data_IF_949316551014
#
_entry.id   IF_949316551014
#
_cell.length_a   1.000
_cell.length_b   1.000
_cell.length_c   1.000
_cell.angle_alpha   90.00
_cell.angle_beta   90.00
_cell.angle_gamma   90.00
#
_symmetry.space_group_name_H-M   'P 1'
#
loop_
_entity.id
_entity.type
_entity.pdbx_description
1 polymer ?
#
# COMPACT_ATOMS: atom_id res chain seq x y z
N UNK A 1 4.92 28.33 34.31
CA UNK A 1 6.08 27.31 33.68
C UNK A 1 5.36 26.85 32.40
N UNK A 2 5.88 26.92 31.19
CA UNK A 2 4.62 27.47 30.00
C UNK A 2 4.60 25.86 29.37
N UNK A 3 3.75 25.62 29.46
CA UNK A 3 2.56 24.10 28.80
C UNK A 3 3.04 24.28 27.21
N UNK A 4 4.41 23.72 26.82
CA UNK A 4 4.88 23.56 25.34
C UNK A 4 3.60 23.16 24.64
N UNK A 5 2.87 23.79 23.82
CA UNK A 5 1.86 23.86 23.12
C UNK A 5 2.65 22.31 22.05
N UNK A 6 1.87 21.16 22.06
CA UNK A 6 2.24 20.07 21.52
C UNK A 6 1.62 20.25 20.14
N UNK A 7 2.77 21.20 19.10
CA UNK A 7 2.06 21.42 17.94
C UNK A 7 1.59 20.03 17.06
N UNK A 8 0.23 19.97 16.86
CA UNK A 8 -0.60 18.77 16.62
C UNK A 8 0.19 18.29 15.50
N UNK A 9 0.58 16.95 15.81
CA UNK A 9 1.21 15.80 15.16
C UNK A 9 -0.08 15.70 14.11
N UNK A 10 -0.02 15.67 13.02
CA UNK A 10 -0.78 15.24 12.04
C UNK A 10 -1.49 13.85 12.13
N UNK A 11 -2.75 13.78 12.62
CA UNK A 11 -2.88 11.98 13.39
C UNK A 11 -2.80 11.61 11.99
N UNK A 12 -2.27 10.40 11.68
CA UNK A 12 -1.76 9.67 10.48
C UNK A 12 -2.94 8.93 10.55
N UNK A 13 -3.41 8.58 11.46
CA UNK A 13 -4.51 7.36 11.89
C UNK A 13 -5.75 8.39 11.56
N UNK A 14 -5.97 9.71 12.59
CA UNK A 14 -7.63 9.89 11.90
C UNK A 14 -7.61 10.26 10.14
N UNK A 15 -6.41 11.26 9.72
CA UNK A 15 -6.06 11.06 8.17
C UNK A 15 -6.65 9.94 7.60
N UNK A 16 -6.26 8.65 7.75
CA UNK A 16 -6.29 7.75 7.13
C UNK A 16 -7.74 7.15 7.47
N UNK A 17 -8.36 7.21 8.44
CA UNK A 17 -9.85 6.58 9.25
C UNK A 17 -10.56 8.14 7.92
N UNK A 18 -10.78 9.30 8.21
CA UNK A 18 -11.29 10.11 7.62
C UNK A 18 -11.27 9.68 5.95
N UNK A 19 -10.35 9.81 5.48
CA UNK A 19 -10.37 8.94 3.96
C UNK A 19 -10.76 7.67 3.66
N UNK A 20 -11.33 6.79 4.58
CA UNK A 20 -11.73 5.36 4.45
C UNK A 20 -13.34 5.81 4.44
N UNK A 21 -13.55 6.52 5.78
CA UNK A 21 -15.08 7.12 5.66
C UNK A 21 -15.49 8.16 4.71
N UNK A 22 -14.57 9.06 3.76
CA UNK A 22 -15.42 9.53 3.05
C UNK A 22 -15.28 8.70 1.39
N UNK A 23 -14.52 7.80 1.13
CA UNK A 23 -15.00 6.71 0.15
C UNK A 23 -15.95 6.03 0.48
N UNK A 24 -16.19 5.28 1.70
CA UNK A 24 -17.85 4.56 2.14
C UNK A 24 -18.96 5.09 1.74
N UNK A 25 -18.94 6.75 2.23
CA UNK A 25 -19.86 8.00 2.48
C UNK A 25 -20.20 8.09 0.66
N UNK A 26 -19.71 7.56 -0.37
CA UNK A 26 -19.42 7.42 -1.63
C UNK A 26 -20.25 6.01 -2.22
N UNK A 27 -20.65 5.43 -1.31
CA UNK A 27 -20.78 3.94 -1.73
C UNK A 27 -19.55 3.28 -1.79
N UNK A 28 -18.34 3.74 -2.44
CA UNK A 28 -17.39 3.05 -2.32
C UNK A 28 -16.82 2.05 -1.72
N UNK A 29 -16.53 0.31 -1.55
CA UNK A 29 -16.23 -0.04 -0.05
C UNK A 29 -14.28 -0.43 -1.03
N UNK A 30 -13.51 0.85 -0.11
CA UNK A 30 -12.18 0.46 -0.93
C UNK A 30 -11.53 -0.84 -0.66
N UNK A 31 -11.99 -2.27 -0.03
CA UNK A 31 -11.12 -3.55 0.10
C UNK A 31 -12.45 -4.08 -1.06
N UNK A 32 -13.31 -3.46 -1.92
CA UNK A 32 -13.62 -4.43 -2.76
C UNK A 32 -13.22 -3.66 -4.27
N UNK A 33 -12.39 -2.74 -4.27
CA UNK A 33 -11.62 -2.07 -5.44
C UNK A 33 -10.79 -3.17 -5.50
N UNK A 34 -9.87 -3.15 -6.56
CA UNK A 34 -10.09 -2.93 -7.88
C UNK A 34 -11.41 -3.65 -8.58
N UNK A 35 -11.35 -4.57 -8.22
CA UNK A 35 -12.12 -5.80 -8.97
C UNK A 35 -13.64 -5.74 -9.33
N UNK A 36 -14.06 -4.37 -9.12
CA UNK A 36 -15.40 -4.46 -9.73
C UNK A 36 -15.05 -3.59 -11.42
N UNK A 37 -16.72 -4.13 -11.82
CA UNK A 37 -16.35 -4.15 -13.69
C UNK A 37 -16.29 -2.91 -14.07
N UNK A 38 -15.85 -1.92 -13.60
CA UNK A 38 -15.55 -0.57 -14.15
C UNK A 38 -13.73 -0.43 -14.29
N UNK A 39 -12.83 -1.82 -14.04
CA UNK A 39 -11.53 -1.80 -14.11
C UNK A 39 -11.21 -3.29 -14.63
N UNK A 40 -11.43 -3.90 -15.48
CA UNK A 40 -10.97 -5.20 -16.02
C UNK A 40 -10.17 -5.39 -17.21
N UNK A 41 -9.14 -4.25 -16.96
CA UNK A 41 -8.53 -4.25 -18.34
C UNK A 41 -7.18 -5.35 -18.49
N UNK A 42 -6.78 -5.86 -16.83
CA UNK A 42 -6.00 -6.41 -16.59
C UNK A 42 -6.17 -7.36 -15.35
N UNK A 43 -4.53 -8.00 -15.11
CA UNK A 43 -4.49 -8.74 -13.61
C UNK A 43 -4.27 -8.42 -12.53
N UNK A 44 -5.34 -8.11 -11.70
CA UNK A 44 -5.13 -7.35 -10.31
C UNK A 44 -3.78 -7.44 -9.39
N UNK A 45 -3.44 -7.06 -9.42
CA UNK A 45 -2.18 -7.04 -8.79
C UNK A 45 -1.78 -6.55 -7.14
N UNK A 46 -1.40 -6.77 -6.26
CA UNK A 46 -0.91 -5.97 -5.06
C UNK A 46 0.08 -4.85 -5.90
N UNK A 47 0.10 -3.46 -4.95
CA UNK A 47 0.38 -2.51 -5.16
C UNK A 47 2.12 -3.14 -4.79
N UNK A 48 2.90 -2.79 -5.52
CA UNK A 48 4.81 -3.18 -5.60
C UNK A 48 4.98 -1.74 -5.22
N UNK A 49 6.14 -2.16 -4.32
CA UNK A 49 7.69 -1.30 -4.20
C UNK A 49 8.43 -1.27 -5.68
N UNK A 50 9.60 -0.14 -5.46
CA UNK A 50 10.21 -0.19 -6.52
C UNK A 50 11.15 -1.46 -6.30
N UNK A 51 11.50 -1.72 -5.77
CA UNK A 51 12.11 -3.56 -5.80
C UNK A 51 11.43 -4.81 -5.87
N UNK A 52 9.69 -4.69 -6.30
CA UNK A 52 8.75 -5.25 -6.59
C UNK A 52 8.33 -6.09 -5.34
N UNK A 53 8.75 -5.77 -4.46
CA UNK A 53 8.13 -6.05 -2.84
C UNK A 53 6.43 -5.71 -3.13
N UNK A 54 5.64 -6.49 -2.27
CA UNK A 54 4.23 -5.73 -2.27
C UNK A 54 3.98 -5.21 -1.28
N UNK A 55 3.37 -3.76 -1.29
CA UNK A 55 2.87 -3.03 -0.11
C UNK A 55 1.92 -4.04 0.71
N UNK A 56 1.75 -3.54 2.10
CA UNK A 56 1.09 -4.73 2.90
C UNK A 56 -0.42 -4.13 3.64
N UNK A 57 -0.92 -4.82 4.32
CA UNK A 57 -2.29 -4.19 5.22
C UNK A 57 -2.76 -2.91 4.91
N UNK A 58 -2.70 -2.07 5.24
CA UNK A 58 -3.49 -0.66 5.17
C UNK A 58 -3.25 0.21 3.19
N UNK A 59 -1.37 0.24 3.41
CA UNK A 59 -1.58 0.53 2.04
C UNK A 59 -1.68 -0.17 0.79
N UNK A 60 -1.96 -1.01 0.68
CA UNK A 60 -2.84 -2.20 -0.40
C UNK A 60 -3.84 -1.12 -0.50
N UNK A 61 -4.34 -1.02 0.33
CA UNK A 61 -6.25 -0.03 0.32
C UNK A 61 -5.78 0.85 -0.26
N UNK A 62 -5.02 1.72 0.58
CA UNK A 62 -4.72 3.21 0.24
C UNK A 62 -3.97 3.79 -1.13
N UNK A 63 -3.01 2.73 -1.71
CA UNK A 63 -2.49 3.17 -3.19
C UNK A 63 -3.58 2.42 -4.09
N UNK A 64 -4.41 1.32 -3.87
CA UNK A 64 -5.34 0.89 -4.97
C UNK A 64 -6.62 1.66 -4.85
N UNK A 65 -6.90 2.51 -3.68
CA UNK A 65 -7.93 3.45 -3.70
C UNK A 65 -7.67 4.47 -4.71
N UNK A 66 -6.34 4.99 -4.68
CA UNK A 66 -5.55 6.27 -5.28
C UNK A 66 -5.32 5.87 -6.81
N UNK A 67 -4.53 4.52 -6.84
CA UNK A 67 -4.51 3.98 -8.60
C UNK A 67 -6.21 4.17 -8.76
N UNK A 68 -7.30 3.23 -8.68
CA UNK A 68 -8.43 3.72 -9.35
C UNK A 68 -9.19 5.21 -9.20
N UNK A 69 -8.54 5.89 -8.44
CA UNK A 69 -9.62 7.28 -8.40
C UNK A 69 -8.58 8.20 -9.48
N UNK A 70 -7.44 7.88 -9.91
CA UNK A 70 -6.39 8.53 -10.72
C UNK A 70 -5.88 7.75 -11.81
N UNK A 71 -6.84 6.54 -12.47
CA UNK A 71 -6.88 5.84 -13.57
C UNK A 71 -5.13 5.05 -13.88
N UNK A 72 -4.07 5.39 -12.75
CA UNK A 72 -2.78 4.58 -12.63
C UNK A 72 -3.05 2.82 -13.07
N UNK A 73 -2.69 2.56 -13.96
CA UNK A 73 -2.39 1.52 -14.91
C UNK A 73 -1.09 0.44 -13.80
N UNK A 74 -0.31 1.36 -13.90
CA UNK A 74 1.59 0.63 -13.16
C UNK A 74 1.06 0.14 -11.68
N UNK A 75 1.70 -1.05 -11.40
CA UNK A 75 1.43 -1.53 -9.99
C UNK A 75 2.27 -0.98 -9.22
N UNK A 76 3.23 -0.28 -9.60
CA UNK A 76 4.60 -0.12 -9.04
C UNK A 76 4.59 1.23 -8.53
N UNK A 77 4.88 1.49 -7.12
CA UNK A 77 5.28 2.93 -6.57
C UNK A 77 6.64 3.30 -6.09
N UNK A 78 7.12 4.45 -5.87
CA UNK A 78 8.27 4.67 -5.00
C UNK A 78 7.61 5.84 -4.84
N UNK A 79 9.38 6.36 -4.02
CA UNK A 79 9.18 7.75 -3.35
C UNK A 79 10.10 8.44 -4.45
N UNK A 80 10.00 9.97 -4.17
CA UNK A 80 10.87 10.77 -5.00
C UNK A 80 12.25 10.48 -5.29
N UNK A 81 12.74 10.30 -3.95
CA UNK A 81 14.43 10.09 -4.30
C UNK A 81 14.48 8.93 -5.24
N UNK A 82 13.77 7.85 -4.95
CA UNK A 82 13.91 6.27 -5.85
C UNK A 82 13.51 6.50 -6.90
N UNK A 83 12.69 7.68 -7.63
CA UNK A 83 12.38 8.32 -8.85
C UNK A 83 13.60 8.45 -9.30
N UNK A 84 14.49 9.43 -8.75
CA UNK A 84 15.01 9.99 -9.36
C UNK A 84 16.69 8.95 -9.91
N UNK A 85 17.11 8.37 -8.52
CA UNK A 85 18.14 7.60 -8.33
C UNK A 85 18.02 6.11 -9.67
N UNK A 86 16.85 5.81 -10.05
CA UNK A 86 16.50 5.47 -10.94
C UNK A 86 16.57 5.92 -12.35
N UNK A 87 17.06 7.08 -12.58
CA UNK A 87 17.31 8.33 -13.47
C UNK A 87 15.36 8.67 -14.17
N UNK A 88 14.86 8.51 -13.31
CA UNK A 88 13.28 8.99 -13.85
C UNK A 88 13.00 10.56 -12.89
N UNK A 89 12.05 11.10 -13.59
CA UNK A 89 11.75 12.69 -12.70
C UNK A 89 10.25 12.48 -12.85
N UNK A 90 9.24 12.96 -11.55
CA UNK A 90 8.03 13.04 -11.30
C UNK A 90 7.79 13.98 -12.74
N UNK A 91 6.66 13.69 -12.90
CA UNK A 91 6.20 14.91 -13.96
C UNK A 91 5.56 16.02 -13.52
N UNK A 92 5.77 17.55 -13.54
CA UNK A 92 5.24 18.84 -13.54
C UNK A 92 4.29 18.42 -12.94
N UNK A 93 3.96 19.00 -11.91
CA UNK A 93 2.41 19.48 -11.07
C UNK A 93 1.44 17.70 -10.87
N UNK A 94 2.56 16.80 -10.45
CA UNK A 94 1.97 15.03 -10.21
C UNK A 94 1.91 15.62 -8.52
N UNK A 95 0.79 14.91 -8.10
CA UNK A 95 0.72 14.93 -6.28
C UNK A 95 1.01 13.62 -6.34
N UNK A 96 2.18 13.15 -5.11
CA UNK A 96 2.34 11.75 -4.63
C UNK A 96 1.01 11.70 -3.36
N UNK A 97 1.27 10.30 -3.23
CA UNK A 97 0.13 9.37 -2.47
C UNK A 97 0.91 9.04 -1.42
N UNK A 98 0.02 9.29 -0.08
CA UNK A 98 0.79 8.66 1.46
C UNK A 98 0.57 7.62 1.87
N UNK A 99 1.72 6.88 2.12
CA UNK A 99 1.44 5.04 2.72
C UNK A 99 2.64 5.48 4.24
N UNK A 100 2.61 4.58 4.90
CA UNK A 100 3.01 4.30 6.43
C UNK A 100 3.63 3.52 6.98
N UNK A 101 4.45 3.60 7.54
CA UNK A 101 5.30 2.42 8.02
C UNK A 101 5.19 2.62 9.57
N UNK A 102 4.98 1.20 10.04
CA UNK A 102 4.78 0.97 11.62
C UNK A 102 6.56 0.30 12.00
N UNK A 103 7.09 0.41 13.03
CA UNK A 103 8.08 -0.26 13.44
C UNK A 103 8.32 0.17 15.25
N UNK A 104 9.44 -0.26 15.85
CA UNK A 104 9.45 -0.21 16.51
C UNK A 104 10.91 0.32 17.32
N UNK A 105 11.24 1.66 18.02
CA UNK A 105 12.79 2.04 17.49
C UNK A 105 13.36 1.53 19.07
N UNK A 106 14.15 0.68 19.28
CA UNK A 106 15.00 0.15 20.46
C UNK A 106 15.66 1.66 21.60
N UNK A 107 15.21 1.75 22.72
CA UNK A 107 15.72 3.10 23.35
C UNK A 107 16.30 1.98 24.61
N UNK A 108 17.92 2.20 25.19
CA UNK A 108 18.40 1.82 26.36
C UNK A 108 17.56 2.81 27.33
N UNK A 109 16.99 2.58 28.36
CA UNK A 109 16.50 3.71 29.42
C UNK A 109 17.27 2.92 31.09
N UNK A 110 17.38 3.52 31.89
CA UNK A 110 17.91 3.81 33.81
C UNK A 110 16.64 3.53 34.15
N UNK A 111 16.28 2.51 34.55
CA UNK A 111 15.11 2.18 35.31
C UNK A 111 15.15 2.99 36.86
N UNK A 112 14.41 2.81 37.79
CA UNK A 112 13.85 3.72 39.03
C UNK A 112 15.29 2.82 40.31
N UNK A 113 15.46 1.31 39.77
CA UNK A 113 16.49 0.76 40.61
C UNK A 113 18.23 0.79 40.34
N UNK A 114 18.41 2.26 39.03
CA UNK A 114 19.58 1.93 38.24
C UNK A 114 19.78 1.13 37.05
N UNK A 115 19.23 0.31 36.51
CA UNK A 115 19.62 -0.85 35.65
C UNK A 115 19.20 -0.58 34.21
N UNK A 116 20.25 -0.73 33.36
CA UNK A 116 19.79 -0.69 32.11
C UNK A 116 19.05 -1.34 31.46
N UNK A 117 17.78 -0.85 31.20
CA UNK A 117 16.79 -1.66 30.63
C UNK A 117 16.55 -1.21 29.11
N UNK A 118 16.42 -1.77 28.37
CA UNK A 118 16.03 -2.11 26.60
C UNK A 118 14.18 -1.45 26.56
N UNK A 119 14.04 -0.64 26.19
CA UNK A 119 12.43 -0.57 25.95
C UNK A 119 12.28 -0.62 24.00
N UNK A 120 11.43 -0.83 23.36
CA UNK A 120 10.74 -0.87 22.36
C UNK A 120 9.50 -0.01 22.37
N UNK A 121 10.01 1.56 22.04
CA UNK A 121 9.19 2.68 21.85
C UNK A 121 8.66 2.23 19.98
N UNK A 122 6.91 2.23 19.74
CA UNK A 122 6.56 1.84 18.91
C UNK A 122 6.23 3.40 18.05
N UNK A 123 7.00 3.54 16.84
CA UNK A 123 6.48 4.69 15.91
C UNK A 123 5.26 4.14 14.06
N UNK A 124 4.68 5.04 14.18
CA UNK A 124 4.53 5.22 12.60
C UNK A 124 5.14 6.32 12.10
N UNK A 125 5.81 6.02 10.90
CA UNK A 125 6.05 7.17 9.88
C UNK A 125 4.93 7.11 8.43
N UNK A 126 4.37 8.85 7.90
CA UNK A 126 4.33 8.41 6.82
C UNK A 126 5.21 8.79 5.94
N UNK A 127 5.42 8.41 4.24
CA UNK A 127 5.94 8.45 3.01
C UNK A 127 4.79 8.96 1.84
N UNK A 128 5.37 9.77 1.32
CA UNK A 128 4.59 10.13 0.15
C UNK A 128 5.56 9.51 -1.19
N UNK A 129 4.58 8.66 -1.80
CA UNK A 129 4.89 7.53 -2.85
C UNK A 129 4.18 7.93 -4.36
N UNK A 130 4.73 7.99 -5.03
CA UNK A 130 4.35 8.57 -6.73
C UNK A 130 4.54 7.15 -7.38
N UNK A 131 2.81 6.79 -8.44
CA UNK A 131 3.27 5.68 -9.22
C UNK A 131 3.73 5.87 -10.66
N UNK A 132 4.44 4.92 -11.09
CA UNK A 132 5.21 5.02 -12.26
C UNK A 132 4.82 5.35 -13.35
N UNK A 133 3.57 5.40 -13.66
CA UNK A 133 2.45 6.23 -14.39
C UNK A 133 2.86 7.80 -14.32
N UNK A 134 3.44 8.32 -12.96
CA UNK A 134 3.24 9.86 -13.07
C UNK A 134 4.85 10.22 -13.01
N UNK A 135 5.93 9.00 -13.46
CA UNK A 135 7.52 9.76 -13.70
C UNK A 135 7.74 9.21 -14.65
N UNK A 136 8.45 9.92 -15.52
CA UNK A 136 8.93 10.29 -17.26
C UNK A 136 10.38 9.19 -16.77
N UNK A 137 11.02 8.64 -17.67
CA UNK A 137 12.42 8.32 -18.12
C UNK A 137 13.16 7.30 -16.95
N UNK A 138 11.63 6.19 -16.47
CA UNK A 138 12.01 4.86 -15.84
C UNK A 138 12.10 3.75 -16.60
N UNK A 139 13.33 2.79 -16.19
CA UNK A 139 13.23 1.57 -16.98
C UNK A 139 11.94 1.15 -17.26
N UNK A 140 11.77 0.71 -18.59
CA UNK A 140 10.40 -0.11 -19.05
C UNK A 140 9.76 -1.33 -18.31
N UNK A 141 10.81 -1.85 -17.37
CA UNK A 141 9.95 -2.49 -16.78
C UNK A 141 9.01 -2.41 -15.17
N UNK A 142 9.10 -1.06 -15.24
CA UNK A 142 7.74 -0.04 -14.02
C UNK A 142 6.55 -0.04 -14.89
N UNK A 143 6.61 0.25 -16.16
CA UNK A 143 5.35 0.46 -17.11
C UNK A 143 4.60 -0.92 -17.01
N UNK A 144 5.18 -1.79 -16.70
CA UNK A 144 4.69 -3.08 -17.63
C UNK A 144 2.74 -3.18 -16.52
N UNK A 145 2.02 -3.44 -17.41
CA UNK A 145 0.60 -3.51 -17.39
C UNK A 145 0.72 -5.26 -16.51
N UNK A 146 0.13 -5.50 -16.10
CA UNK A 146 -0.12 -7.25 -15.53
C UNK A 146 -1.17 -7.47 -16.84
N UNK A 147 -0.50 -8.77 -16.90
CA UNK A 147 -1.03 -9.25 -18.44
C UNK A 147 -2.14 -9.89 -17.97
N UNK A 148 -3.40 -9.35 -19.62
CA UNK A 148 -4.71 -9.84 -19.26
C UNK A 148 -4.86 -11.32 -18.74
N UNK A 149 -6.04 -11.37 -18.00
CA UNK A 149 -6.67 -13.10 -17.62
C UNK A 149 -7.18 -13.66 -18.97
N UNK A 150 -6.96 -14.63 -18.94
CA UNK A 150 -7.53 -15.48 -20.34
C UNK A 150 -8.65 -16.47 -19.73
N UNK A 151 -10.02 -16.12 -20.76
CA UNK A 151 -11.04 -16.28 -20.28
C UNK A 151 -11.36 -17.66 -21.78
N UNK A 152 -11.84 -19.21 -21.76
CA UNK A 152 -12.16 -19.72 -19.99
C UNK A 152 -10.97 -19.66 -18.93
N UNK A 153 -11.40 -19.03 -17.81
CA UNK A 153 -10.91 -20.05 -16.43
C UNK A 153 -10.80 -21.26 -16.39
N UNK A 154 -9.94 -21.90 -16.94
CA UNK A 154 -9.54 -23.59 -16.91
C UNK A 154 -9.18 -23.88 -15.36
N UNK A 155 -9.25 -25.16 -14.98
CA UNK A 155 -9.49 -25.42 -13.16
C UNK A 155 -8.37 -24.92 -13.16
N UNK A 156 -7.79 -24.68 -11.79
CA UNK A 156 -6.33 -24.14 -11.74
C UNK A 156 -5.85 -25.26 -10.77
N UNK A 157 -5.02 -26.66 -11.14
CA UNK A 157 -4.49 -27.27 -10.25
C UNK A 157 -4.22 -26.94 -9.10
N UNK A 158 -3.13 -25.81 -9.30
CA UNK A 158 -2.54 -25.22 -8.16
C UNK A 158 -3.10 -24.50 -7.00
N UNK A 159 -4.27 -24.02 -7.18
CA UNK A 159 -5.45 -23.48 -6.30
C UNK A 159 -5.77 -24.55 -5.55
N UNK A 160 -6.47 -25.75 -6.36
CA UNK A 160 -6.89 -26.85 -5.47
C UNK A 160 -5.89 -27.42 -4.44
N UNK A 161 -4.75 -27.47 -5.06
CA UNK A 161 -3.37 -27.76 -4.30
C UNK A 161 -3.36 -27.32 -3.01
N UNK A 162 -3.26 -25.42 -2.96
CA UNK A 162 -3.61 -24.80 -2.13
C UNK A 162 -4.51 -24.58 -1.53
N UNK A 163 -5.43 -24.81 -1.45
CA UNK A 163 -6.88 -25.32 -0.83
C UNK A 163 -7.03 -26.20 0.08
N UNK A 164 -6.61 -27.23 -0.38
CA UNK A 164 -6.40 -28.79 0.12
C UNK A 164 -5.45 -28.60 1.03
N UNK A 165 -4.44 -28.01 1.28
CA UNK A 165 -2.86 -27.93 2.60
C UNK A 165 -3.88 -26.49 2.97
N UNK A 166 -4.66 -26.13 3.41
CA UNK A 166 -4.96 -25.24 3.79
C UNK A 166 -5.65 -26.45 5.38
N UNK A 167 -5.93 -27.30 4.75
CA UNK A 167 -7.13 -27.96 5.94
C UNK A 167 -8.23 -27.53 6.56
N UNK A 168 -8.44 -26.79 5.64
CA UNK A 168 -10.38 -26.99 5.81
C UNK A 168 -11.33 -27.82 4.92
N UNK A 169 -12.48 -27.40 5.84
CA UNK A 169 -13.36 -28.61 5.35
C UNK A 169 -14.12 -27.85 4.03
N UNK A 170 -13.85 -28.26 2.83
CA UNK A 170 -14.71 -27.89 1.82
C UNK A 170 -15.69 -28.44 1.58
N UNK A 171 -16.87 -27.91 1.86
CA UNK A 171 -17.87 -28.86 1.17
C UNK A 171 -18.75 -28.16 -0.02
N UNK A 172 -18.82 -29.07 -1.20
CA UNK A 172 -19.94 -28.47 -2.59
C UNK A 172 -21.49 -29.10 -2.21
N UNK A 173 -22.23 -27.60 -1.96
CA UNK A 173 -23.41 -27.96 -1.84
C UNK A 173 -24.24 -27.17 -0.42
N UNK A 174 -25.05 -26.20 -0.89
CA UNK A 174 -25.60 -25.45 0.31
C UNK A 174 -26.88 -26.35 1.18
#
# INVERSE_FOLDING_TARGET
MDRKSNKSRVDIYAKITDRIVAELEKGVRPWVKPWSAANTTGRITRPLRHNGLPYQGINTLLLWSEAVSRGFVSPTWMTFKQSVELGGHVCKGETGSMVVYASRIVRTETDADGEEVERGIPFLKAYTVFCADQIDGLPAQYYGNPAPVSDPVERIEHADAFFANTGAVIRHGG
#
